data_IF_647641454256
#
_entry.id   IF_647641454256
#
_cell.length_a   1.000
_cell.length_b   1.000
_cell.length_c   1.000
_cell.angle_alpha   90.00
_cell.angle_beta   90.00
_cell.angle_gamma   90.00
#
_symmetry.space_group_name_H-M   'P 1'
#
loop_
_entity.id
_entity.type
_entity.pdbx_description
1 polymer ?
#
# COMPACT_ATOMS: atom_id res chain seq x y z
N UNK A 1 35.27 2.02 -35.77
CA UNK A 1 34.77 3.31 -35.65
C UNK A 1 33.31 3.07 -34.46
N UNK A 2 33.27 4.16 -33.00
CA UNK A 2 32.53 4.06 -32.08
C UNK A 2 31.80 5.65 -32.60
N UNK A 3 30.35 4.94 -32.92
CA UNK A 3 29.67 6.09 -32.93
C UNK A 3 29.24 6.35 -31.27
N UNK A 4 29.46 8.39 -31.44
CA UNK A 4 29.31 8.71 -30.62
C UNK A 4 28.02 8.56 -30.14
N UNK A 5 27.07 7.46 -29.02
CA UNK A 5 25.89 8.07 -28.54
C UNK A 5 25.31 9.50 -28.42
N UNK A 6 24.62 9.98 -29.13
CA UNK A 6 24.00 11.39 -28.76
C UNK A 6 22.38 11.05 -27.78
N UNK A 7 22.39 11.87 -26.71
CA UNK A 7 21.47 11.50 -25.93
C UNK A 7 20.07 11.06 -26.82
N UNK A 8 19.68 11.13 -28.24
CA UNK A 8 18.96 10.99 -29.11
C UNK A 8 19.35 8.94 -29.32
N UNK A 9 20.16 8.72 -29.19
CA UNK A 9 20.65 7.11 -29.48
C UNK A 9 19.73 6.31 -28.19
N UNK A 10 20.23 7.24 -26.66
CA UNK A 10 20.25 6.82 -25.32
C UNK A 10 18.32 6.71 -25.10
N UNK A 11 17.51 7.28 -25.88
CA UNK A 11 16.08 8.20 -25.48
C UNK A 11 15.80 7.31 -26.65
N UNK A 12 15.84 6.42 -28.02
CA UNK A 12 15.65 5.79 -29.04
C UNK A 12 15.61 4.44 -28.19
N UNK A 13 17.25 3.74 -28.14
CA UNK A 13 16.81 2.78 -27.07
C UNK A 13 15.69 2.42 -26.06
N UNK A 14 16.02 3.47 -25.58
CA UNK A 14 14.66 3.64 -24.14
C UNK A 14 13.32 3.88 -24.74
N UNK A 15 13.41 4.51 -25.96
CA UNK A 15 11.92 3.89 -26.53
C UNK A 15 11.79 2.74 -27.13
N UNK A 16 12.41 1.85 -27.78
CA UNK A 16 12.45 0.39 -28.61
C UNK A 16 11.66 -0.28 -27.20
N UNK A 17 11.72 0.25 -25.81
CA UNK A 17 11.56 -0.45 -24.67
C UNK A 17 10.32 0.31 -24.06
N UNK A 18 10.31 1.48 -24.04
CA UNK A 18 9.13 2.30 -23.59
C UNK A 18 8.19 3.48 -24.85
N UNK A 19 7.07 2.82 -25.28
CA UNK A 19 6.27 3.35 -26.42
C UNK A 19 6.83 5.28 -26.81
N UNK A 20 6.91 5.50 -26.24
CA UNK A 20 6.96 6.59 -26.16
C UNK A 20 8.33 7.43 -25.76
N UNK A 21 8.64 8.73 -26.09
CA UNK A 21 9.59 9.79 -25.12
C UNK A 21 9.14 10.12 -23.77
N UNK A 22 7.25 10.88 -24.10
CA UNK A 22 7.03 11.10 -22.68
C UNK A 22 6.40 10.35 -21.62
N UNK A 23 6.35 8.78 -22.40
CA UNK A 23 6.37 7.56 -21.54
C UNK A 23 7.64 6.88 -20.53
N UNK A 24 8.88 7.26 -21.51
CA UNK A 24 10.05 7.12 -21.11
C UNK A 24 10.45 8.22 -19.70
N UNK A 25 9.75 9.45 -20.08
CA UNK A 25 10.89 10.82 -18.76
C UNK A 25 9.23 10.20 -17.40
N UNK A 26 8.60 9.88 -18.11
CA UNK A 26 6.90 9.84 -17.06
C UNK A 26 7.79 8.23 -16.55
N UNK A 27 7.93 7.47 -17.03
CA UNK A 27 8.87 6.26 -16.06
C UNK A 27 9.97 6.25 -15.50
N UNK A 28 10.48 7.37 -15.44
CA UNK A 28 11.55 7.14 -15.08
C UNK A 28 11.55 8.45 -14.16
N UNK A 29 10.82 9.66 -14.18
CA UNK A 29 10.59 9.82 -12.49
C UNK A 29 9.83 9.26 -11.80
N UNK A 30 8.70 8.33 -12.34
CA UNK A 30 8.19 7.20 -11.22
C UNK A 30 9.02 6.79 -10.75
N UNK A 31 9.83 5.92 -11.39
CA UNK A 31 11.30 4.60 -10.60
C UNK A 31 12.44 5.98 -9.31
N UNK A 32 12.42 7.06 -10.08
CA UNK A 32 13.30 7.65 -9.31
C UNK A 32 12.47 8.23 -7.95
N UNK A 33 11.16 8.30 -8.08
CA UNK A 33 10.84 8.90 -6.79
C UNK A 33 10.46 7.21 -5.45
N UNK A 34 10.25 6.48 -6.21
CA UNK A 34 10.43 4.90 -5.47
C UNK A 34 11.55 4.55 -5.04
N UNK A 35 12.28 4.71 -6.03
CA UNK A 35 14.09 4.59 -4.97
C UNK A 35 14.18 5.36 -4.22
N UNK A 36 13.42 6.90 -3.97
CA UNK A 36 13.78 8.05 -2.57
C UNK A 36 13.56 6.89 -1.48
N UNK A 37 12.34 6.04 -1.58
CA UNK A 37 11.96 5.30 -0.29
C UNK A 37 13.37 4.34 0.31
N UNK A 38 14.32 4.21 -0.60
CA UNK A 38 15.70 3.50 -0.21
C UNK A 38 16.85 4.33 0.30
N UNK A 39 16.55 5.93 0.28
CA UNK A 39 17.33 6.72 0.74
C UNK A 39 17.39 7.48 1.53
N UNK A 40 16.53 7.05 2.92
CA UNK A 40 16.67 7.54 3.89
C UNK A 40 17.58 7.38 4.54
N UNK A 41 18.27 8.26 5.30
CA UNK A 41 19.37 8.47 6.15
C UNK A 41 19.18 7.24 7.40
N UNK A 42 20.60 6.83 7.58
CA UNK A 42 20.40 5.37 8.32
C UNK A 42 20.02 5.55 9.85
N UNK A 43 20.05 6.81 10.08
CA UNK A 43 20.01 7.51 11.77
C UNK A 43 18.32 7.65 11.45
N UNK A 44 17.95 8.33 10.58
CA UNK A 44 16.28 8.73 10.75
C UNK A 44 15.50 7.46 10.31
N UNK A 45 16.30 6.31 9.59
CA UNK A 45 15.65 4.92 9.37
C UNK A 45 15.53 4.28 10.98
N UNK A 46 16.69 4.11 11.26
CA UNK A 46 16.26 3.53 13.03
C UNK A 46 15.74 3.95 13.61
N UNK A 47 15.50 5.37 13.59
CA UNK A 47 14.63 5.83 14.69
C UNK A 47 13.12 5.65 14.17
N UNK A 48 12.58 5.91 12.88
CA UNK A 48 11.49 5.37 12.50
C UNK A 48 10.88 3.92 12.76
N UNK A 49 11.65 2.91 12.69
CA UNK A 49 11.79 1.89 13.04
C UNK A 49 11.42 1.30 14.58
N UNK A 50 12.06 2.07 15.05
CA UNK A 50 11.98 1.78 16.86
C UNK A 50 10.37 2.61 17.22
N UNK A 51 10.22 3.66 16.52
CA UNK A 51 9.12 4.16 17.47
C UNK A 51 8.15 3.61 16.75
N UNK A 52 8.11 2.85 15.17
CA UNK A 52 6.96 1.84 14.44
C UNK A 52 6.84 0.61 15.38
N UNK A 53 7.98 0.31 16.08
CA UNK A 53 7.62 -1.10 16.82
C UNK A 53 6.99 -1.15 18.12
N UNK A 54 7.48 0.35 18.24
CA UNK A 54 6.57 0.28 19.75
C UNK A 54 4.84 0.57 19.55
N UNK A 55 4.75 1.13 18.00
CA UNK A 55 3.21 0.88 17.87
C UNK A 55 2.81 -0.60 17.42
N UNK A 56 3.71 -1.58 16.46
CA UNK A 56 3.15 -3.09 16.82
C UNK A 56 2.87 -3.32 17.90
N UNK A 57 4.14 -3.00 19.27
CA UNK A 57 4.04 -4.18 20.46
C UNK A 57 2.58 -3.25 21.32
N UNK A 58 2.24 -2.17 21.18
CA UNK A 58 0.78 -1.96 21.59
C UNK A 58 -0.75 -2.40 20.64
N UNK A 59 -0.48 -2.55 19.18
CA UNK A 59 -1.24 -3.07 18.59
C UNK A 59 -1.74 -4.87 18.55
N UNK A 60 -0.18 -5.44 19.17
CA UNK A 60 -0.64 -6.70 19.23
C UNK A 60 -1.40 -7.29 20.57
N UNK A 61 -1.36 -5.80 21.70
CA UNK A 61 -1.57 -6.08 22.69
C UNK A 61 -3.51 -6.07 22.54
N UNK A 62 -3.74 -5.02 21.95
CA UNK A 62 -5.17 -5.15 21.57
C UNK A 62 -5.76 -6.32 20.39
N UNK A 63 -4.91 -6.62 19.85
CA UNK A 63 -5.16 -7.59 18.86
C UNK A 63 -5.50 -8.99 19.54
N UNK A 64 -4.71 -9.34 20.52
CA UNK A 64 -5.04 -10.37 21.33
C UNK A 64 -6.28 -9.85 22.35
N UNK A 65 -6.23 -9.00 23.26
CA UNK A 65 -8.05 -8.35 23.34
C UNK A 65 -9.19 -8.94 22.82
N UNK A 66 -8.69 -8.30 21.49
CA UNK A 66 -9.88 -8.70 20.17
C UNK A 66 -10.47 -9.81 20.06
N UNK A 67 -9.26 -11.03 20.42
CA UNK A 67 -10.10 -12.49 20.60
C UNK A 67 -10.68 -12.71 21.73
N UNK A 68 -10.11 -12.40 22.55
CA UNK A 68 -11.14 -12.70 23.88
C UNK A 68 -12.19 -12.04 24.18
N UNK A 69 -12.64 -10.81 23.54
CA UNK A 69 -13.77 -10.01 24.14
C UNK A 69 -14.29 -10.70 23.19
N UNK A 70 -14.57 -11.40 21.87
CA UNK A 70 -15.18 -11.52 20.94
C UNK A 70 -15.38 -13.23 21.42
N UNK A 71 -14.94 -14.09 21.95
CA UNK A 71 -14.89 -14.36 22.49
C UNK A 71 -16.53 -15.19 23.60
N UNK A 72 -15.85 -14.20 24.72
CA UNK A 72 -16.90 -13.46 25.65
C UNK A 72 -18.52 -13.03 25.01
N UNK A 73 -18.43 -12.61 23.85
CA UNK A 73 -19.37 -12.33 22.79
C UNK A 73 -19.45 -10.35 23.66
N UNK A 74 -18.46 -9.59 24.17
CA UNK A 74 -18.24 -8.32 24.21
C UNK A 74 -17.85 -7.85 22.84
N UNK A 75 -19.60 -7.82 22.06
CA UNK A 75 -18.87 -7.77 20.42
C UNK A 75 -17.97 -5.76 20.02
N UNK A 76 -18.87 -5.28 21.21
CA UNK A 76 -18.92 -3.75 20.89
C UNK A 76 -17.16 -3.48 21.40
N UNK A 77 -16.67 -3.56 22.41
CA UNK A 77 -15.43 -3.77 23.09
C UNK A 77 -14.49 -4.42 21.99
N UNK A 78 -15.10 -5.75 21.70
CA UNK A 78 -13.75 -6.63 20.54
C UNK A 78 -13.76 -5.58 19.26
N UNK A 79 -14.85 -4.74 18.93
CA UNK A 79 -14.91 -4.19 17.52
C UNK A 79 -13.76 -3.00 18.10
N UNK A 80 -14.63 -2.74 19.13
CA UNK A 80 -13.21 -0.88 19.45
C UNK A 80 -11.80 -1.64 19.56
N UNK A 81 -11.25 -2.82 20.55
CA UNK A 81 -9.99 -3.02 20.02
C UNK A 81 -9.26 -3.36 18.85
N UNK A 82 -10.36 -4.03 17.93
CA UNK A 82 -9.67 -3.91 16.81
C UNK A 82 -9.55 -3.06 15.98
N UNK A 83 -10.33 -2.11 16.08
CA UNK A 83 -10.54 -0.54 15.65
C UNK A 83 -8.59 0.14 16.02
N UNK A 84 -8.71 -0.42 17.38
CA UNK A 84 -7.35 0.28 17.79
C UNK A 84 -6.19 -0.52 17.33
N UNK A 85 -5.98 -1.63 17.43
CA UNK A 85 -5.06 -2.42 16.60
C UNK A 85 -4.94 -1.79 15.31
N UNK A 86 -5.98 -1.34 14.79
CA UNK A 86 -5.34 -1.55 13.07
C UNK A 86 -5.01 0.28 13.00
N UNK A 87 -5.66 0.73 13.98
CA UNK A 87 -4.76 2.27 14.15
C UNK A 87 -3.73 2.18 14.19
N UNK A 88 -3.31 1.54 15.13
CA UNK A 88 -1.53 1.26 15.93
C UNK A 88 -0.82 0.57 14.99
N UNK A 89 -1.09 -0.05 13.99
CA UNK A 89 -0.49 -0.93 12.82
C UNK A 89 -0.41 0.07 11.65
N UNK A 90 -1.54 0.73 10.78
CA UNK A 90 -1.70 2.25 10.45
C UNK A 90 -0.68 3.09 10.71
N UNK A 91 -0.74 3.14 12.38
CA UNK A 91 0.32 4.09 12.43
C UNK A 91 2.18 3.74 12.09
N UNK A 92 2.31 2.47 12.62
CA UNK A 92 3.81 1.45 12.14
C UNK A 92 3.81 1.59 11.02
N UNK A 93 2.85 1.41 10.13
CA UNK A 93 3.55 1.29 8.74
C UNK A 93 3.29 2.28 8.03
N UNK A 94 3.25 3.83 8.17
CA UNK A 94 2.87 4.57 7.31
C UNK A 94 4.30 5.22 7.99
N UNK A 95 4.60 5.20 8.98
CA UNK A 95 6.17 5.78 9.95
C UNK A 95 7.29 5.02 9.30
N UNK A 96 7.06 3.59 9.33
CA UNK A 96 8.35 2.96 8.77
C UNK A 96 8.59 2.94 7.82
N UNK A 97 7.65 3.11 6.52
CA UNK A 97 8.32 2.78 5.06
C UNK A 97 7.51 4.12 4.22
N UNK A 98 7.12 4.96 4.96
CA UNK A 98 6.33 6.08 3.99
C UNK A 98 7.07 7.70 4.81
N UNK A 99 7.11 7.63 6.18
CA UNK A 99 8.11 8.57 6.66
C UNK A 99 7.81 9.93 6.90
N UNK A 100 6.03 9.66 7.26
CA UNK A 100 5.07 10.40 8.38
C UNK A 100 5.78 10.76 9.44
N UNK A 101 6.28 12.20 10.07
CA UNK A 101 6.37 12.08 11.07
C UNK A 101 5.55 12.21 12.16
N UNK A 102 5.59 11.94 13.17
CA UNK A 102 4.99 12.26 14.37
C UNK A 102 4.13 12.81 14.65
N UNK A 103 4.79 14.51 14.18
CA UNK A 103 3.82 15.73 13.78
C UNK A 103 2.95 15.56 13.41
N UNK A 104 2.99 15.28 11.82
CA UNK A 104 2.16 14.75 10.65
C UNK A 104 1.14 14.09 11.08
N UNK A 105 1.63 12.50 11.89
CA UNK A 105 0.32 11.66 12.69
C UNK A 105 -0.70 12.18 13.61
N UNK A 106 -0.03 13.34 14.46
CA UNK A 106 -0.81 14.11 15.56
C UNK A 106 -1.68 14.92 15.27
N UNK A 107 -1.00 15.54 14.33
CA UNK A 107 -1.68 16.57 13.10
C UNK A 107 -3.01 16.57 12.43
N UNK A 108 -2.75 15.59 11.37
CA UNK A 108 -3.27 15.50 10.48
C UNK A 108 -4.22 14.03 10.18
N UNK A 109 -3.68 13.19 11.05
CA UNK A 109 -4.40 11.39 11.03
C UNK A 109 -5.06 11.71 12.28
N UNK A 110 -4.33 11.88 13.04
CA UNK A 110 -5.27 11.61 14.99
C UNK A 110 -5.44 9.98 15.00
N UNK A 111 -7.19 10.22 15.12
CA UNK A 111 -8.05 8.93 14.81
C UNK A 111 -8.67 8.70 13.89
N UNK A 112 -8.56 8.64 12.22
CA UNK A 112 -9.29 9.29 11.33
C UNK A 112 -8.39 8.37 10.89
N UNK A 113 -7.50 6.94 10.85
CA UNK A 113 -6.91 6.32 10.20
C UNK A 113 -6.76 6.03 8.50
N UNK A 114 -7.47 5.66 8.22
CA UNK A 114 -8.15 6.79 6.33
C UNK A 114 -7.21 7.61 6.11
N UNK A 115 -7.30 8.86 6.47
CA UNK A 115 -6.78 10.01 6.41
C UNK A 115 -4.62 9.73 6.00
N UNK A 116 -4.57 8.89 6.68
CA UNK A 116 -3.03 8.63 6.52
C UNK A 116 -2.57 7.90 5.30
N UNK A 117 -3.67 7.11 4.84
CA UNK A 117 -3.58 6.42 3.32
C UNK A 117 -4.16 7.81 2.70
N UNK A 118 -4.81 8.29 2.73
CA UNK A 118 -4.74 9.33 1.39
C UNK A 118 -3.83 10.71 1.20
N UNK A 119 -3.45 11.20 2.55
CA UNK A 119 -2.08 11.70 2.52
C UNK A 119 -0.80 10.64 1.81
N UNK A 120 -0.96 9.89 1.78
CA UNK A 120 0.35 9.04 1.04
C UNK A 120 -0.03 8.38 -0.53
N UNK A 121 -1.21 8.16 -1.11
CA UNK A 121 -2.23 8.64 -2.45
C UNK A 121 -1.54 10.09 -2.71
N UNK A 122 -2.07 11.30 -2.13
CA UNK A 122 -1.82 12.20 -2.38
C UNK A 122 -0.32 12.61 -3.12
N UNK A 123 0.59 12.19 -2.08
CA UNK A 123 1.95 12.31 -2.43
C UNK A 123 2.40 11.32 -3.36
N UNK A 124 2.16 10.48 -3.42
CA UNK A 124 2.69 9.25 -4.79
C UNK A 124 1.78 9.18 -5.83
N UNK A 125 0.73 9.54 -5.59
CA UNK A 125 -0.47 9.61 -6.88
C UNK A 125 0.10 9.40 -8.72
N UNK A 126 0.73 10.45 -8.65
CA UNK A 126 1.22 10.74 -10.09
C UNK A 126 2.65 9.61 -10.53
N UNK A 127 3.10 9.26 -9.28
CA UNK A 127 4.24 8.26 -9.69
C UNK A 127 3.65 6.83 -9.49
N UNK A 128 2.53 6.41 -9.02
CA UNK A 128 1.52 5.77 -9.11
C UNK A 128 1.11 5.58 -10.38
N UNK A 129 0.26 6.73 -10.81
CA UNK A 129 -0.25 6.60 -12.17
C UNK A 129 0.63 6.27 -13.22
N UNK A 130 2.23 6.80 -13.19
CA UNK A 130 2.89 6.57 -14.35
C UNK A 130 3.59 5.50 -14.69
N UNK A 131 3.98 5.00 -13.16
CA UNK A 131 4.12 3.53 -13.14
C UNK A 131 3.30 2.51 -13.74
N UNK A 132 2.30 2.29 -13.19
CA UNK A 132 1.24 1.82 -13.93
C UNK A 132 0.85 1.39 -15.52
N UNK A 133 0.86 3.18 -16.11
CA UNK A 133 0.49 3.03 -17.43
C UNK A 133 2.12 2.35 -17.86
N UNK A 134 3.55 2.70 -17.38
CA UNK A 134 4.67 2.04 -18.28
C UNK A 134 4.67 0.69 -17.88
N UNK A 135 3.77 -0.35 -16.76
CA UNK A 135 3.57 -1.43 -17.22
C UNK A 135 3.04 -1.72 -18.12
N UNK A 136 1.89 -1.13 -18.18
CA UNK A 136 0.35 -1.46 -18.96
C UNK A 136 0.96 -1.46 -20.74
N UNK A 137 1.79 -0.51 -20.86
CA UNK A 137 2.35 -0.14 -22.38
C UNK A 137 3.82 -1.40 -22.42
N UNK A 138 4.82 -0.97 -21.75
CA UNK A 138 6.36 -1.89 -21.84
C UNK A 138 5.73 -3.86 -21.58
N UNK A 139 4.62 -3.71 -21.00
CA UNK A 139 4.96 -5.68 -20.36
C UNK A 139 3.90 -6.40 -21.65
N UNK A 140 3.32 -5.50 -22.23
CA UNK A 140 1.41 -5.82 -22.99
C UNK A 140 1.03 -6.90 -22.04
N UNK A 141 1.43 -6.38 -20.46
CA UNK A 141 0.60 -6.97 -19.48
C UNK A 141 -0.60 -6.83 -19.61
N UNK A 142 -1.53 -8.08 -20.05
CA UNK A 142 -2.62 -7.68 -20.33
C UNK A 142 -3.57 -7.97 -18.73
N UNK A 143 -4.35 -6.97 -18.48
CA UNK A 143 -5.00 -6.03 -17.39
C UNK A 143 -5.74 -7.53 -17.33
N UNK A 144 -6.32 -8.28 -17.73
CA UNK A 144 -7.18 -9.58 -17.87
C UNK A 144 -6.43 -10.54 -16.84
N UNK A 145 -4.97 -10.16 -16.39
CA UNK A 145 -4.43 -11.60 -15.62
C UNK A 145 -4.79 -11.08 -14.03
N UNK A 146 -5.13 -9.79 -13.83
CA UNK A 146 -5.59 -8.87 -12.75
C UNK A 146 -6.39 -9.61 -11.94
N UNK A 147 -7.57 -10.08 -12.84
CA UNK A 147 -9.47 -10.55 -12.56
C UNK A 147 -9.30 -9.30 -11.79
N UNK A 148 -9.14 -8.10 -11.67
CA UNK A 148 -9.76 -7.05 -11.17
C UNK A 148 -10.72 -6.50 -11.94
N UNK A 149 -12.30 -6.15 -11.70
CA UNK A 149 -12.76 -5.60 -12.53
C UNK A 149 -12.86 -4.29 -12.20
N UNK A 150 -13.38 -3.39 -12.93
CA UNK A 150 -13.84 -2.06 -12.54
C UNK A 150 -15.13 -2.10 -11.40
N UNK A 151 -16.08 -3.07 -10.96
CA UNK A 151 -16.59 -3.33 -10.47
C UNK A 151 -15.93 -3.59 -8.88
N UNK A 152 -15.13 -4.29 -8.84
CA UNK A 152 -14.12 -3.97 -7.50
C UNK A 152 -14.10 -2.99 -7.34
N UNK A 153 -12.75 -2.09 -7.96
CA UNK A 153 -12.59 -0.94 -7.67
C UNK A 153 -13.84 0.03 -7.54
N UNK A 154 -14.75 0.39 -8.27
CA UNK A 154 -16.05 1.14 -7.99
C UNK A 154 -16.99 0.61 -6.69
N UNK A 155 -16.70 -0.46 -6.07
CA UNK A 155 -17.04 -0.87 -5.01
C UNK A 155 -15.97 0.16 -3.54
N UNK A 156 -14.83 -0.46 -3.82
CA UNK A 156 -14.39 0.41 -2.61
C UNK A 156 -14.16 2.05 -2.60
N UNK A 157 -14.30 2.32 -4.18
CA UNK A 157 -14.27 4.07 -3.83
C UNK A 157 -15.64 4.81 -3.45
N UNK A 158 -16.87 3.68 -3.48
CA UNK A 158 -18.04 4.42 -3.17
C UNK A 158 -18.09 3.80 -1.27
N UNK A 159 -17.43 3.26 -0.83
CA UNK A 159 -17.32 3.01 0.44
C UNK A 159 -16.67 4.13 1.25
N UNK A 160 -15.29 4.76 0.59
CA UNK A 160 -14.24 5.81 0.89
C UNK A 160 -15.31 7.26 0.67
N UNK A 161 -16.02 7.24 0.28
CA UNK A 161 -17.19 8.35 -0.53
C UNK A 161 -18.45 8.27 1.03
N UNK A 162 -18.50 6.94 1.62
CA UNK A 162 -19.85 6.93 2.81
C UNK A 162 -19.53 7.86 4.03
N UNK A 163 -20.47 8.34 4.56
CA UNK A 163 -20.54 8.48 5.82
C UNK A 163 -20.21 7.62 6.94
N UNK A 164 -19.40 8.22 7.99
CA UNK A 164 -19.32 7.87 9.12
C UNK A 164 -20.46 6.33 9.72
N UNK A 165 -21.16 7.27 9.69
CA UNK A 165 -22.72 6.40 10.00
C UNK A 165 -22.84 5.18 9.45
N UNK A 166 -23.12 5.50 7.85
CA UNK A 166 -23.04 4.39 6.90
C UNK A 166 -22.12 3.44 7.48
N UNK A 167 -20.94 3.56 7.16
CA UNK A 167 -19.99 2.28 7.55
C UNK A 167 -19.60 1.92 8.53
N UNK A 168 -20.20 2.59 9.48
CA UNK A 168 -20.76 1.83 10.92
C UNK A 168 -21.48 1.03 11.07
N UNK A 169 -22.84 0.85 9.94
CA UNK A 169 -24.23 0.49 10.27
C UNK A 169 -24.29 -0.31 8.75
N UNK A 170 -22.62 -0.90 7.61
CA UNK A 170 -22.77 -1.50 6.88
C UNK A 170 -23.56 -2.68 7.09
N UNK A 171 -24.09 -3.53 6.22
CA UNK A 171 -25.16 -4.86 6.64
C UNK A 171 -23.49 -6.01 5.79
N UNK A 172 -23.81 -7.17 6.06
CA UNK A 172 -22.35 -8.39 6.13
C UNK A 172 -22.59 -8.24 4.02
N UNK A 173 -23.28 -8.18 3.35
CA UNK A 173 -23.37 -8.11 1.99
C UNK A 173 -22.00 -7.24 1.57
N UNK A 174 -22.24 -6.24 2.45
CA UNK A 174 -21.13 -4.89 1.79
C UNK A 174 -20.13 -4.89 2.95
N UNK A 175 -19.89 -5.51 3.84
CA UNK A 175 -18.44 -5.94 4.41
C UNK A 175 -17.77 -7.49 3.55
N UNK A 176 -18.44 -8.22 3.41
CA UNK A 176 -17.96 -9.27 2.51
C UNK A 176 -17.70 -8.69 1.51
N UNK A 177 -18.31 -8.28 0.54
CA UNK A 177 -17.64 -7.44 -0.54
C UNK A 177 -16.77 -6.94 -0.59
N UNK A 178 -16.13 -5.55 0.45
CA UNK A 178 -15.26 -5.32 0.79
C UNK A 178 -14.04 -6.37 0.67
N UNK A 179 -14.08 -7.05 1.93
CA UNK A 179 -13.20 -8.29 2.23
C UNK A 179 -12.63 -8.88 1.20
N UNK A 180 -13.98 -9.48 0.18
CA UNK A 180 -13.36 -10.00 -1.19
C UNK A 180 -12.52 -9.48 -2.42
N UNK A 181 -13.51 -8.05 -2.56
CA UNK A 181 -12.58 -7.27 -3.41
C UNK A 181 -11.20 -7.03 -2.89
N UNK A 182 -10.72 -6.80 -1.70
CA UNK A 182 -9.22 -6.67 -0.85
C UNK A 182 -8.59 -7.55 -1.23
N UNK A 183 -8.98 -8.99 -0.93
CA UNK A 183 -8.42 -10.08 -1.20
C UNK A 183 -7.93 -10.75 -2.36
N UNK A 184 -8.64 -10.18 -3.72
CA UNK A 184 -8.68 -10.48 -5.17
C UNK A 184 -7.37 -9.90 -5.44
N UNK A 185 -7.44 -8.21 -5.04
CA UNK A 185 -5.89 -7.20 -5.66
C UNK A 185 -5.47 -7.78 -4.65
N UNK A 186 -5.54 -7.99 -3.69
CA UNK A 186 -3.86 -8.75 -2.26
C UNK A 186 -3.51 -9.87 -3.11
N UNK A 187 -4.04 -10.62 -4.06
CA UNK A 187 -3.53 -11.98 -4.96
C UNK A 187 -3.01 -11.67 -5.94
N UNK A 188 -3.55 -10.48 -6.87
CA UNK A 188 -3.01 -10.19 -7.72
C UNK A 188 -1.83 -9.47 -7.65
N UNK A 189 -1.90 -8.89 -6.43
CA UNK A 189 -0.28 -7.52 -6.30
C UNK A 189 0.75 -8.68 -6.01
N UNK A 190 -0.15 -9.79 -5.54
CA UNK A 190 1.27 -10.98 -5.03
C UNK A 190 1.79 -12.14 -5.87
N UNK A 191 1.04 -12.22 -6.76
CA UNK A 191 1.19 -13.08 -8.06
C UNK A 191 2.66 -13.17 -8.68
N UNK A 192 3.12 -14.43 -8.24
CA UNK A 192 4.19 -14.85 -9.30
C UNK A 192 4.53 -14.33 -10.69
N UNK A 193 3.54 -14.54 -11.66
CA UNK A 193 3.83 -14.70 -12.84
C UNK A 193 3.88 -12.99 -13.21
N UNK A 194 3.04 -12.08 -12.52
CA UNK A 194 3.26 -10.79 -12.37
C UNK A 194 4.19 -9.88 -12.00
N UNK A 195 4.97 -10.73 -11.31
CA UNK A 195 5.97 -10.69 -10.41
C UNK A 195 7.20 -10.95 -11.02
N UNK A 196 7.04 -12.58 -11.97
CA UNK A 196 8.38 -12.50 -12.91
C UNK A 196 8.13 -11.20 -14.38
N UNK A 197 6.83 -11.09 -15.32
CA UNK A 197 6.73 -10.31 -15.52
C UNK A 197 7.49 -8.70 -15.42
N UNK A 198 7.10 -8.24 -14.04
CA UNK A 198 7.87 -7.39 -14.30
C UNK A 198 9.69 -7.67 -13.89
N UNK A 199 10.04 -8.60 -13.26
CA UNK A 199 11.54 -8.82 -13.03
C UNK A 199 12.24 -8.68 -14.47
N UNK A 200 11.40 -9.27 -15.60
CA UNK A 200 11.99 -9.50 -16.71
C UNK A 200 11.94 -8.44 -18.03
N UNK A 201 11.13 -7.35 -17.43
CA UNK A 201 11.10 -6.12 -17.70
C UNK A 201 12.19 -5.18 -17.12
N UNK A 202 12.16 -4.87 -16.13
CA UNK A 202 13.28 -4.33 -15.48
C UNK A 202 14.49 -4.53 -15.56
N UNK A 203 14.85 -6.31 -15.73
CA UNK A 203 15.94 -6.71 -16.01
C UNK A 203 16.62 -5.89 -17.47
N UNK A 204 15.56 -6.43 -18.41
CA UNK A 204 15.29 -6.29 -19.53
C UNK A 204 16.01 -4.62 -19.87
N UNK A 205 15.22 -3.58 -19.06
CA UNK A 205 15.67 -2.23 -18.95
C UNK A 205 17.11 -1.89 -18.55
N UNK A 206 17.59 -2.74 -17.75
CA UNK A 206 18.34 -2.65 -17.14
C UNK A 206 19.79 -2.93 -17.67
N UNK A 207 19.35 -4.04 -18.47
CA UNK A 207 21.03 -4.17 -19.52
C UNK A 207 21.07 -3.64 -20.62
N UNK A 208 19.31 -3.44 -21.63
CA UNK A 208 19.17 -2.00 -22.42
C UNK A 208 20.04 -0.46 -21.90
N UNK A 209 20.14 -0.29 -20.79
CA UNK A 209 20.43 0.96 -20.63
C UNK A 209 22.50 0.75 -20.16
N UNK A 210 22.75 -0.39 -19.78
CA UNK A 210 23.98 -0.96 -19.74
C UNK A 210 24.33 -0.69 -20.94
N UNK A 211 24.16 -0.91 -22.03
CA UNK A 211 25.35 -1.49 -23.23
C UNK A 211 25.03 0.27 -23.68
N UNK A 212 24.34 1.31 -23.38
CA UNK A 212 24.44 2.55 -23.83
C UNK A 212 26.06 2.81 -23.85
N UNK A 213 26.58 3.44 -24.56
CA UNK A 213 27.89 3.96 -24.39
C UNK A 213 27.77 5.69 -24.80
N UNK A 214 28.18 6.22 -23.45
CA UNK A 214 27.91 7.65 -23.85
C UNK A 214 29.28 8.30 -23.69
N UNK A 215 29.68 9.10 -23.97
CA UNK A 215 30.76 10.22 -24.23
C UNK A 215 30.81 11.64 -23.33
N UNK A 216 29.20 12.07 -22.77
CA UNK A 216 28.57 12.92 -22.80
C UNK A 216 28.88 12.67 -20.55
N UNK A 217 29.45 13.41 -19.82
CA UNK A 217 29.56 13.28 -18.66
C UNK A 217 27.80 13.05 -18.01
N UNK A 218 27.36 14.26 -18.48
CA UNK A 218 26.00 14.37 -17.23
C UNK A 218 24.71 13.19 -18.01
N UNK A 219 25.12 12.47 -19.49
CA UNK A 219 24.30 11.30 -19.65
C UNK A 219 24.91 10.31 -19.20
N UNK A 220 26.06 9.99 -19.37
CA UNK A 220 26.86 8.83 -18.19
C UNK A 220 26.15 8.90 -16.82
N UNK A 221 26.21 9.93 -15.83
CA UNK A 221 25.32 10.32 -15.09
C UNK A 221 23.89 9.99 -15.00
N UNK A 222 23.30 10.36 -15.76
CA UNK A 222 21.73 10.09 -15.57
C UNK A 222 21.36 8.27 -15.76
N UNK A 223 22.38 7.55 -17.01
CA UNK A 223 22.19 6.36 -17.12
C UNK A 223 23.11 5.57 -15.84
N UNK A 224 23.92 5.82 -15.24
CA UNK A 224 24.12 5.54 -13.83
C UNK A 224 23.25 5.32 -12.89
N UNK A 225 22.84 6.50 -12.56
CA UNK A 225 21.45 6.33 -11.72
C UNK A 225 20.04 5.70 -11.89
N UNK A 226 19.71 5.85 -13.24
CA UNK A 226 18.47 5.03 -13.69
C UNK A 226 18.60 3.27 -13.34
N UNK A 227 20.49 2.76 -13.78
CA UNK A 227 21.05 1.35 -13.41
C UNK A 227 20.60 1.57 -11.98
N UNK A 228 21.22 2.05 -11.21
CA UNK A 228 21.19 2.01 -9.82
C UNK A 228 19.25 1.98 -9.36
N UNK A 229 18.85 2.83 -9.99
CA UNK A 229 17.37 2.82 -9.14
C UNK A 229 16.49 1.50 -9.98
N UNK A 230 16.60 0.67 -10.77
CA UNK A 230 16.16 -0.18 -11.07
C UNK A 230 16.96 -1.33 -10.88
N UNK A 231 18.21 -1.35 -10.48
CA UNK A 231 18.52 -2.51 -9.22
C UNK A 231 17.91 -2.20 -7.86
N UNK A 232 17.73 -1.33 -7.47
CA UNK A 232 17.07 -1.07 -6.17
C UNK A 232 15.56 -1.88 -6.33
N UNK A 233 15.10 -1.74 -7.18
CA UNK A 233 13.81 -1.96 -7.44
C UNK A 233 13.57 -3.68 -8.12
N UNK A 234 14.56 -3.69 -8.48
CA UNK A 234 14.47 -5.29 -8.66
C UNK A 234 14.65 -6.02 -7.66
N UNK A 235 15.96 -5.76 -6.71
CA UNK A 235 16.63 -6.24 -5.66
C UNK A 235 15.27 -6.44 -4.17
N UNK A 236 14.53 -5.26 -4.37
CA UNK A 236 13.38 -5.16 -3.51
C UNK A 236 11.83 -5.18 -3.91
N UNK A 237 12.17 -5.41 -5.43
CA UNK A 237 10.33 -5.88 -5.23
C UNK A 237 9.14 -6.58 -5.13
N UNK A 238 9.93 -8.15 -4.32
CA UNK A 238 8.95 -8.52 -3.63
C UNK A 238 8.21 -7.99 -2.55
N UNK A 239 9.46 -7.21 -1.48
CA UNK A 239 8.88 -6.40 -0.23
C UNK A 239 8.23 -5.34 -0.72
N UNK A 240 8.26 -4.63 -2.09
CA UNK A 240 7.07 -3.77 -2.48
C UNK A 240 6.35 -4.13 -2.66
N UNK A 241 5.99 -5.32 -3.44
CA UNK A 241 4.27 -5.75 -3.67
C UNK A 241 3.95 -6.62 -2.16
N UNK A 242 5.04 -6.93 -1.18
CA UNK A 242 4.19 -7.28 -0.31
C UNK A 242 3.49 -5.79 0.75
N UNK A 243 4.26 -5.03 0.71
CA UNK A 243 4.20 -3.78 0.94
C UNK A 243 2.98 -2.87 0.54
N UNK A 244 2.86 -3.13 -0.74
CA UNK A 244 1.63 -2.79 -1.19
C UNK A 244 -0.08 -3.76 -1.10
N UNK A 245 0.19 -4.44 -1.03
CA UNK A 245 -0.49 -5.48 -0.76
C UNK A 245 -1.17 -5.51 0.25
N UNK A 246 -0.26 -5.00 1.97
CA UNK A 246 -0.74 -4.51 3.11
C UNK A 246 -1.05 -2.99 3.19
N UNK A 247 -0.76 -2.64 2.00
CA UNK A 247 -1.00 -1.04 2.17
C UNK A 247 -2.40 -0.99 1.63
N UNK A 248 -3.16 -2.09 1.29
CA UNK A 248 -4.55 -2.29 1.11
C UNK A 248 -5.17 -2.80 2.03
N UNK A 249 -4.89 -3.66 1.98
CA UNK A 249 -5.61 -4.49 3.35
C UNK A 249 -5.36 -3.94 4.41
N UNK A 250 -4.96 -3.23 5.17
CA UNK A 250 -4.91 -1.63 6.31
C UNK A 250 -5.82 -0.79 5.62
N UNK A 251 -5.59 -0.09 4.66
CA UNK A 251 -6.55 0.96 4.32
C UNK A 251 -8.15 0.67 4.39
N UNK A 252 -8.33 -0.44 3.73
CA UNK A 252 -9.61 -1.16 4.03
C UNK A 252 -10.03 -1.38 5.08
N UNK A 253 -9.14 -2.34 6.05
CA UNK A 253 -9.14 -2.45 7.51
C UNK A 253 -9.48 -0.97 8.35
N UNK A 254 -9.08 0.11 8.20
CA UNK A 254 -8.82 1.45 8.57
C UNK A 254 -10.27 1.91 8.20
N UNK A 255 -11.01 1.86 7.08
CA UNK A 255 -12.00 2.60 6.61
C UNK A 255 -13.15 1.71 7.34
N UNK A 256 -13.37 0.19 7.57
CA UNK A 256 -14.56 -0.43 7.77
C UNK A 256 -14.78 -0.56 9.61
N UNK A 257 -13.53 0.11 10.48
CA UNK A 257 -13.00 0.14 11.49
C UNK A 257 -12.83 1.44 12.31
N UNK A 258 -12.60 2.52 11.69
CA UNK A 258 -12.25 3.74 12.08
C UNK A 258 -13.67 4.42 13.00
N UNK A 259 -14.97 3.92 11.93
CA UNK A 259 -15.94 4.80 13.20
C UNK A 259 -16.29 3.86 14.18
N UNK A 260 -16.01 3.10 14.71
CA UNK A 260 -16.28 2.33 15.73
C UNK A 260 -15.32 2.57 17.03
N UNK A 261 -14.01 3.31 16.80
CA UNK A 261 -13.52 4.47 17.87
C UNK A 261 -14.50 5.26 18.78
N UNK A 262 -15.63 5.85 17.56
CA UNK A 262 -16.63 6.43 18.50
C UNK A 262 -17.63 5.59 18.97
N UNK A 263 -18.31 5.14 17.91
CA UNK A 263 -19.75 4.51 17.78
C UNK A 263 -19.78 2.88 18.96
N UNK A 264 -18.88 2.36 19.03
CA UNK A 264 -18.57 1.23 19.93
C UNK A 264 -18.47 1.53 21.50
N UNK A 265 -18.14 2.90 21.83
CA UNK A 265 -17.73 3.08 23.33
C UNK A 265 -18.80 3.96 23.85
N UNK A 266 -19.53 4.83 23.05
CA UNK A 266 -20.71 5.82 23.44
C UNK A 266 -22.16 5.64 23.37
N UNK A 267 -22.96 5.46 24.41
CA UNK A 267 -24.20 5.07 24.04
C UNK A 267 -24.85 5.75 23.88
N UNK A 268 -24.78 7.31 23.69
CA UNK A 268 -25.48 8.45 23.15
C UNK A 268 -25.17 8.34 21.10
N UNK A 269 -25.26 7.47 21.14
CA UNK A 269 -25.12 7.43 19.39
C UNK A 269 -25.74 6.79 19.15
N UNK A 270 -25.78 6.52 17.01
CA UNK A 270 -27.22 6.35 16.42
C UNK A 270 -26.95 4.35 16.78
N UNK A 271 -25.90 4.11 17.01
CA UNK A 271 -25.37 2.91 16.85
C UNK A 271 -24.84 2.48 18.48
N UNK A 272 -25.24 2.33 19.53
CA UNK A 272 -25.05 2.47 20.76
C UNK A 272 -23.77 0.84 20.70
N UNK A 273 -23.23 0.61 22.22
CA UNK A 273 -22.57 -0.61 21.62
C UNK A 273 -23.76 -1.70 22.11
N UNK A 274 -24.71 -1.52 22.92
CA UNK A 274 -25.69 -2.79 22.95
C UNK A 274 -26.26 -3.16 21.36
N UNK A 275 -26.13 -2.73 20.80
CA UNK A 275 -26.55 -3.07 19.04
C UNK A 275 -25.46 -3.85 18.18
N UNK A 276 -23.94 -3.66 19.09
CA UNK A 276 -23.25 -4.75 18.71
C UNK A 276 -23.68 -6.14 18.58
N UNK A 277 -24.52 -6.81 17.54
CA UNK A 277 -24.78 -8.48 18.24
C UNK A 277 -24.00 -8.93 16.58
N UNK A 278 -24.79 -10.32 16.74
CA UNK A 278 -24.22 -11.35 15.64
C UNK A 278 -25.07 -10.80 14.41
N UNK A 279 -25.67 -10.00 14.33
CA UNK A 279 -26.86 -9.27 13.47
C UNK A 279 -25.57 -8.05 12.32
N UNK A 280 -24.91 -7.96 13.09
CA UNK A 280 -24.22 -6.72 12.39
C UNK A 280 -22.80 -6.78 11.86
N UNK A 281 -22.72 -6.48 10.73
CA UNK A 281 -22.15 -6.64 9.20
C UNK A 281 -20.39 -6.95 9.85
N UNK A 282 -20.34 -6.25 10.34
CA UNK A 282 -18.39 -6.25 10.71
C UNK A 282 -18.50 -7.62 11.71
N UNK A 283 -19.09 -7.68 12.74
CA UNK A 283 -19.47 -8.67 13.61
C UNK A 283 -19.92 -10.02 13.10
N UNK A 284 -20.10 -10.32 12.38
CA UNK A 284 -20.49 -11.25 10.98
C UNK A 284 -19.28 -11.92 10.34
N UNK A 285 -18.33 -11.10 10.04
CA UNK A 285 -17.16 -11.17 9.06
C UNK A 285 -16.09 -10.44 10.01
N UNK A 286 -15.66 -10.95 11.23
CA UNK A 286 -15.30 -10.74 12.45
C UNK A 286 -13.83 -11.00 12.44
N UNK A 287 -14.28 -12.47 11.66
CA UNK A 287 -13.02 -13.25 11.88
C UNK A 287 -12.40 -13.54 10.64
N UNK A 288 -13.05 -12.67 9.51
CA UNK A 288 -11.93 -12.89 8.41
C UNK A 288 -11.44 -11.54 8.13
N UNK A 289 -12.02 -10.71 9.20
CA UNK A 289 -11.14 -9.34 9.24
C UNK A 289 -9.96 -9.53 10.18
N UNK A 290 -10.02 -10.29 11.57
CA UNK A 290 -9.06 -10.75 12.35
C UNK A 290 -8.10 -11.36 11.88
N UNK A 291 -8.00 -12.36 10.85
CA UNK A 291 -7.57 -13.17 9.66
C UNK A 291 -6.65 -12.28 8.91
N UNK A 292 -7.17 -11.22 7.99
CA UNK A 292 -6.65 -9.98 7.10
C UNK A 292 -5.59 -9.31 8.12
N UNK A 293 -6.01 -9.31 9.44
CA UNK A 293 -4.98 -8.14 10.55
C UNK A 293 -3.89 -8.76 10.98
N UNK A 294 -4.10 -10.65 11.23
CA UNK A 294 -3.10 -11.53 11.37
C UNK A 294 -2.13 -11.25 10.26
N UNK A 295 -2.15 -11.40 9.45
CA UNK A 295 -1.25 -11.42 8.33
C UNK A 295 -0.55 -10.01 8.16
N UNK A 296 -1.15 -9.11 8.48
CA UNK A 296 -0.90 -7.49 8.42
C UNK A 296 0.46 -7.86 9.81
N UNK A 297 -0.09 -8.16 11.02
CA UNK A 297 1.16 -8.20 12.10
C UNK A 297 2.04 -9.28 12.04
N UNK A 298 1.78 -10.44 11.30
CA UNK A 298 2.92 -11.03 10.85
C UNK A 298 4.31 -10.45 9.88
N UNK A 299 3.82 -10.02 8.97
CA UNK A 299 4.43 -9.03 8.37
C UNK A 299 5.18 -7.72 8.69
N UNK A 300 4.49 -6.67 9.41
CA UNK A 300 4.93 -5.76 10.28
C UNK A 300 6.08 -5.99 11.75
N UNK A 301 5.72 -7.12 12.14
CA UNK A 301 6.77 -7.92 13.17
C UNK A 301 8.17 -8.30 12.42
N UNK A 302 7.90 -8.97 11.30
CA UNK A 302 9.11 -9.55 10.68
C UNK A 302 10.25 -8.01 9.96
N UNK A 303 9.43 -7.18 9.04
CA UNK A 303 10.01 -5.96 8.42
C UNK A 303 10.74 -4.93 8.87
N UNK A 304 10.02 -4.84 10.36
CA UNK A 304 10.28 -3.54 11.21
C UNK A 304 11.23 -3.68 12.56
#
# INVERSE_FOLDING_TARGET
MNKKGNTEEIIERLFSILSSEKDSIEFLKAVSEFSKFYEIDKKEQERRSSEAKSFVKMALQDFESVKILYQSKIYSLAVYHLQQAVEKYVKAYVLAFFGLSKKEMKGYVGHDSPKAFIRLLDRYKRSLELFLKSIQKIGGLDTQFLKISDEDIRKLVRIVNMSRKQIAEMDSNQIKGIINATIKIKIALENKEIKNQILGLLSKLKNEASEIKSSDPSEKFILEKLIDSVDRVLNNLETLLKLSSTFLVLYMLSIITYPHATFARYPNKTLPPEKYDENLGIVQYFNEIVKLLDEVANLLVYEI
#
